data_IF_006030735398
#
_entry.id   IF_006030735398
#
_cell.length_a   1.000
_cell.length_b   1.000
_cell.length_c   1.000
_cell.angle_alpha   90.00
_cell.angle_beta   90.00
_cell.angle_gamma   90.00
#
_symmetry.space_group_name_H-M   'P 1'
#
loop_
_entity.id
_entity.type
_entity.pdbx_description
1 polymer ?
#
# COMPACT_ATOMS: atom_id res chain seq x y z
N UNK A 1 -7.79 4.67 3.84
CA UNK A 1 -7.18 3.74 3.23
C UNK A 1 -5.48 4.09 3.20
N UNK A 2 -4.87 3.23 2.65
CA UNK A 2 -3.72 3.72 2.78
C UNK A 2 -2.87 4.07 1.18
N UNK A 3 -3.96 4.21 0.16
CA UNK A 3 -3.79 4.54 -1.06
C UNK A 3 -2.68 3.46 -2.02
N UNK A 4 -1.47 2.95 -1.86
CA UNK A 4 -0.43 2.58 -2.29
C UNK A 4 0.52 2.78 -1.53
N UNK A 5 1.62 2.18 -2.49
CA UNK A 5 3.26 1.88 -1.69
C UNK A 5 4.15 3.32 -1.41
N UNK A 6 3.88 4.54 -2.38
CA UNK A 6 4.25 5.53 -1.95
C UNK A 6 3.90 6.45 -0.90
N UNK A 7 2.37 5.90 -0.56
CA UNK A 7 1.69 6.80 0.30
C UNK A 7 2.31 6.52 1.81
N UNK A 8 2.28 4.98 1.91
CA UNK A 8 2.87 4.48 3.08
C UNK A 8 3.98 4.59 3.75
N UNK A 9 5.34 4.60 2.09
CA UNK A 9 6.58 5.34 2.73
C UNK A 9 6.25 6.88 3.00
N UNK A 10 5.44 7.81 2.01
CA UNK A 10 5.96 9.21 2.50
C UNK A 10 4.68 9.58 4.17
N UNK A 11 3.84 8.89 4.23
CA UNK A 11 3.61 8.94 6.08
C UNK A 11 4.44 8.08 6.71
N UNK A 12 5.56 7.34 6.03
CA UNK A 12 6.07 6.54 7.20
C UNK A 12 5.14 5.58 8.08
N UNK A 13 4.24 5.03 7.43
CA UNK A 13 3.33 4.69 8.57
C UNK A 13 3.82 2.59 8.98
N UNK A 14 3.85 2.35 10.24
CA UNK A 14 4.74 0.91 10.46
C UNK A 14 3.19 0.28 11.12
N UNK A 15 3.17 -0.97 11.26
CA UNK A 15 2.40 -1.96 11.96
C UNK A 15 2.39 -1.13 13.69
N UNK A 16 1.43 -1.16 14.06
CA UNK A 16 1.56 -0.83 15.35
C UNK A 16 1.31 0.70 15.46
N UNK A 17 1.93 1.51 14.53
CA UNK A 17 1.26 3.03 14.73
C UNK A 17 0.03 3.83 15.44
N UNK A 18 0.26 4.40 16.24
CA UNK A 18 -0.76 5.49 16.46
C UNK A 18 -0.95 6.26 15.20
N UNK A 19 -2.40 6.44 14.76
CA UNK A 19 -2.43 7.31 13.30
C UNK A 19 -3.36 8.37 13.79
N UNK A 20 -3.94 9.49 13.21
CA UNK A 20 -4.72 10.68 12.69
C UNK A 20 -5.52 9.85 11.86
N UNK A 21 -6.81 9.88 12.25
CA UNK A 21 -7.90 9.11 10.96
C UNK A 21 -9.02 10.38 10.53
N UNK A 22 -9.36 10.50 9.42
CA UNK A 22 -9.92 11.72 9.08
C UNK A 22 -11.35 10.87 8.21
N UNK A 23 -12.45 11.19 9.08
CA UNK A 23 -13.57 10.77 7.93
C UNK A 23 -14.57 11.72 7.68
N UNK A 24 -15.01 12.01 6.41
CA UNK A 24 -16.29 12.60 6.04
C UNK A 24 -17.42 11.96 5.81
N UNK A 25 -18.47 12.33 6.45
CA UNK A 25 -19.81 11.36 5.89
C UNK A 25 -19.95 10.13 5.79
N UNK A 26 -20.32 9.45 4.52
CA UNK A 26 -20.16 8.12 4.51
C UNK A 26 -18.92 7.63 3.73
N UNK A 27 -18.09 8.60 3.23
CA UNK A 27 -16.42 8.27 2.33
C UNK A 27 -15.75 7.44 3.51
N UNK A 28 -14.85 6.78 2.31
CA UNK A 28 -13.57 5.64 3.25
C UNK A 28 -12.85 6.46 3.96
N UNK A 29 -12.64 6.13 5.11
CA UNK A 29 -11.40 7.13 6.26
C UNK A 29 -10.23 6.71 5.68
N UNK A 30 -9.52 7.94 5.30
CA UNK A 30 -8.12 7.96 5.53
C UNK A 30 -7.12 8.59 6.84
N UNK A 31 -6.30 8.09 6.30
CA UNK A 31 -5.18 8.37 7.41
C UNK A 31 -4.28 9.58 6.97
N UNK A 32 -4.42 10.39 8.12
CA UNK A 32 -3.49 12.03 8.10
C UNK A 32 -1.87 11.77 8.19
N UNK A 33 -1.65 10.92 9.05
CA UNK A 33 -0.19 10.84 9.65
C UNK A 33 -0.45 10.23 11.04
N UNK A 34 0.80 9.58 11.14
CA UNK A 34 1.43 9.22 12.67
C UNK A 34 1.54 10.07 13.72
N UNK A 35 1.21 9.48 14.97
CA UNK A 35 1.84 10.15 16.17
C UNK A 35 3.02 9.47 16.70
N UNK A 36 4.36 10.05 15.88
CA UNK A 36 5.82 9.42 16.44
C UNK A 36 6.28 9.83 17.93
N UNK A 37 5.00 10.41 18.50
CA UNK A 37 5.26 10.17 20.26
C UNK A 37 5.11 8.75 20.79
N UNK A 38 3.92 8.09 20.40
CA UNK A 38 3.24 6.72 20.26
C UNK A 38 4.56 5.91 19.40
N UNK A 39 4.84 5.84 18.45
CA UNK A 39 5.66 4.62 18.07
C UNK A 39 6.17 3.69 18.74
N UNK A 40 5.64 2.67 18.88
CA UNK A 40 6.28 1.19 19.41
C UNK A 40 7.90 1.15 19.51
N UNK A 41 8.55 0.72 20.58
CA UNK A 41 10.34 0.41 19.79
C UNK A 41 9.98 -1.03 19.35
N UNK A 42 11.14 -1.07 18.14
CA UNK A 42 10.98 -2.02 17.18
C UNK A 42 10.30 -1.91 15.91
N UNK A 43 8.85 -0.63 16.08
CA UNK A 43 8.25 -1.23 14.62
C UNK A 43 8.89 -0.28 13.04
N UNK A 44 9.29 -1.30 12.45
CA UNK A 44 9.37 -1.60 11.29
C UNK A 44 8.49 -0.65 10.15
N UNK A 45 9.40 -0.73 8.74
CA UNK A 45 8.78 -0.26 8.09
C UNK A 45 8.13 -1.07 6.91
N UNK A 46 6.82 -1.03 6.55
CA UNK A 46 5.91 -1.66 5.60
C UNK A 46 6.53 -2.33 4.78
N UNK A 47 6.53 -3.42 3.93
CA UNK A 47 6.98 -3.97 2.60
C UNK A 47 5.72 -4.40 2.57
N UNK A 48 5.85 -3.91 0.97
CA UNK A 48 4.84 -4.31 -0.12
C UNK A 48 5.05 -5.75 -0.25
N UNK A 49 4.00 -6.51 -0.37
CA UNK A 49 3.85 -7.73 -1.00
C UNK A 49 4.17 -8.01 -2.72
N UNK A 50 5.31 -8.69 -3.23
CA UNK A 50 5.84 -9.07 -4.19
C UNK A 50 5.22 -9.63 -4.77
N UNK A 51 4.52 -10.60 -4.16
CA UNK A 51 3.91 -11.81 -4.89
C UNK A 51 2.70 -11.65 -4.58
N UNK A 52 1.58 -11.60 -4.91
CA UNK A 52 -0.44 -11.78 -5.06
C UNK A 52 -0.48 -12.63 -3.79
N UNK A 53 -0.98 -11.88 -2.59
CA UNK A 53 -1.77 -13.08 -1.75
C UNK A 53 -2.58 -14.00 -1.74
N UNK A 54 -3.47 -13.55 -3.03
CA UNK A 54 -4.92 -14.46 -3.48
C UNK A 54 -4.09 -15.70 -4.53
N UNK A 55 -3.45 -15.84 -5.64
CA UNK A 55 -2.75 -16.36 -6.30
C UNK A 55 -1.35 -17.27 -6.64
N UNK A 56 -0.48 -16.53 -5.48
CA UNK A 56 0.99 -16.62 -5.51
C UNK A 56 1.28 -15.61 -6.69
N UNK A 57 1.09 -15.06 -7.63
CA UNK A 57 1.61 -14.66 -8.54
C UNK A 57 2.29 -13.39 -8.46
N UNK A 58 3.64 -13.24 -9.74
CA UNK A 58 4.31 -11.99 -9.50
C UNK A 58 3.22 -10.86 -8.81
N UNK A 59 3.76 -9.92 -8.36
CA UNK A 59 2.78 -8.40 -7.70
C UNK A 59 3.58 -7.22 -8.59
N UNK A 60 3.78 -6.81 -9.29
CA UNK A 60 5.04 -5.94 -10.08
C UNK A 60 4.43 -4.21 -9.87
N UNK A 61 5.01 -3.09 -9.63
CA UNK A 61 4.74 -2.08 -10.49
C UNK A 61 5.14 -1.44 -12.15
N UNK A 62 4.53 -1.96 -12.84
CA UNK A 62 4.91 -1.89 -14.27
C UNK A 62 5.59 -0.34 -14.60
N UNK A 63 6.77 -0.77 -15.31
CA UNK A 63 7.54 0.82 -15.91
C UNK A 63 6.47 0.88 -17.73
N UNK A 64 6.28 2.27 -17.28
CA UNK A 64 5.36 2.43 -18.70
C UNK A 64 6.55 3.06 -19.43
N UNK A 65 6.59 1.76 -20.96
CA UNK A 65 7.51 1.98 -22.06
C UNK A 65 8.08 3.35 -22.37
N UNK A 66 7.11 4.36 -22.36
CA UNK A 66 7.59 5.65 -23.44
C UNK A 66 7.67 6.14 -22.50
N UNK A 67 7.71 6.79 -20.97
CA UNK A 67 8.02 7.81 -20.19
C UNK A 67 9.45 7.18 -19.40
N UNK A 68 9.40 5.95 -18.95
CA UNK A 68 10.17 5.27 -18.21
C UNK A 68 9.90 5.34 -16.79
N UNK A 69 9.10 5.50 -16.66
CA UNK A 69 8.49 6.03 -14.90
C UNK A 69 7.37 4.44 -14.56
N UNK A 70 7.48 4.04 -13.48
CA UNK A 70 6.85 2.97 -12.60
C UNK A 70 5.47 3.47 -12.66
N UNK A 71 4.34 2.74 -12.20
CA UNK A 71 2.90 3.03 -12.00
C UNK A 71 3.13 3.23 -10.51
N UNK A 72 2.16 4.14 -10.10
CA UNK A 72 2.16 3.92 -8.62
C UNK A 72 1.75 2.65 -7.61
N UNK A 73 0.93 2.29 -8.77
CA UNK A 73 0.16 0.48 -8.13
C UNK A 73 1.05 -0.29 -9.02
N UNK A 74 1.07 -1.38 -7.45
CA UNK A 74 1.59 -3.23 -7.84
C UNK A 74 0.55 -3.26 -8.08
N UNK A 75 0.35 -3.83 -9.19
CA UNK A 75 -0.74 -4.87 -9.31
C UNK A 75 -0.25 -6.63 -9.37
N UNK A 76 -1.21 -7.46 -9.37
CA UNK A 76 -0.74 -9.08 -9.78
C UNK A 76 -0.96 -9.27 -11.27
N UNK A 77 0.18 -10.00 -11.20
CA UNK A 77 0.07 -10.47 -12.86
C UNK A 77 -0.15 -11.88 -13.57
N UNK A 78 -1.32 -12.55 -12.12
CA UNK A 78 -1.74 -13.58 -12.74
C UNK A 78 -2.92 -13.64 -13.16
N UNK A 79 -3.40 -12.49 -13.73
CA UNK A 79 -4.88 -12.31 -14.99
C UNK A 79 -5.67 -13.01 -14.67
N UNK A 80 -6.35 -13.98 -15.51
CA UNK A 80 -7.22 -14.71 -15.34
C UNK A 80 -7.46 -15.89 -14.82
N UNK A 81 -5.88 -15.93 -14.27
CA UNK A 81 -5.77 -16.98 -12.98
C UNK A 81 -6.39 -17.01 -12.04
N UNK A 82 -6.18 -15.63 -11.44
CA UNK A 82 -5.90 -15.14 -10.40
C UNK A 82 -8.02 -14.57 -10.08
N UNK A 83 -8.34 -15.35 -8.71
CA UNK A 83 -9.69 -15.47 -8.48
C UNK A 83 -9.89 -13.42 -7.95
N UNK A 84 -9.05 -12.99 -8.10
CA UNK A 84 -9.13 -11.49 -7.94
C UNK A 84 -9.49 -10.45 -8.80
N UNK A 85 -9.31 -11.02 -9.88
CA UNK A 85 -9.48 -10.74 -11.28
C UNK A 85 -10.25 -11.22 -12.24
N UNK A 86 -10.69 -12.00 -12.07
CA UNK A 86 -11.17 -12.99 -13.13
C UNK A 86 -12.66 -12.61 -12.72
#
# INVERSE_FOLDING_TARGET
TLHNEDEIARLDVRVGDTVTVQRAGDVIPQILGVDLEKRPAGAEPYRFPTTCPVCGSHAIREVNPATGEADVARRCQGGLTCSAQA
#
